data_IF_679803884768
#
_entry.id   IF_679803884768
#
_cell.length_a   1.000
_cell.length_b   1.000
_cell.length_c   1.000
_cell.angle_alpha   90.00
_cell.angle_beta   90.00
_cell.angle_gamma   90.00
#
_symmetry.space_group_name_H-M   'P 1'
#
loop_
_entity.id
_entity.type
_entity.pdbx_description
1 polymer ?
#
# COMPACT_ATOMS: atom_id res chain seq x y z
N UNK A 1 -1.74 -20.91 -11.16
CA UNK A 1 -1.55 -22.55 -9.69
C UNK A 1 -0.08 -22.08 -9.64
N UNK A 2 0.53 -22.79 -10.78
CA UNK A 2 1.89 -22.71 -10.61
C UNK A 2 2.82 -21.47 -10.22
N UNK A 3 2.69 -20.46 -10.47
CA UNK A 3 2.83 -18.97 -10.23
C UNK A 3 3.14 -19.11 -8.68
N UNK A 4 1.40 -19.01 -8.00
CA UNK A 4 1.51 -18.79 -6.76
C UNK A 4 2.07 -19.68 -5.81
N UNK A 5 2.17 -21.30 -6.06
CA UNK A 5 2.96 -22.22 -5.63
C UNK A 5 4.63 -21.83 -5.63
N UNK A 6 5.15 -21.21 -6.79
CA UNK A 6 6.60 -20.56 -6.55
C UNK A 6 6.73 -19.98 -5.42
N UNK A 7 5.65 -18.49 -5.75
CA UNK A 7 5.47 -17.11 -4.64
C UNK A 7 5.86 -18.06 -3.48
N UNK A 8 5.24 -19.17 -2.74
CA UNK A 8 4.75 -19.64 -1.32
C UNK A 8 5.88 -20.49 -1.26
N UNK A 9 6.41 -20.89 -2.30
CA UNK A 9 7.69 -21.89 -2.01
C UNK A 9 9.10 -20.76 -1.76
N UNK A 10 9.16 -19.83 -2.31
CA UNK A 10 9.77 -18.46 -1.75
C UNK A 10 10.09 -17.94 -0.56
N UNK A 11 8.54 -18.04 -0.32
CA UNK A 11 7.96 -17.47 0.78
C UNK A 11 8.63 -18.23 2.31
N UNK A 12 8.98 -19.77 1.92
CA UNK A 12 8.99 -20.56 2.87
C UNK A 12 10.66 -21.05 2.87
N UNK A 13 11.17 -20.55 1.84
CA UNK A 13 12.81 -20.77 2.12
C UNK A 13 13.36 -19.61 2.70
N UNK A 14 12.69 -18.38 2.87
CA UNK A 14 12.75 -17.08 3.29
C UNK A 14 12.71 -17.33 4.92
N UNK A 15 11.79 -18.08 5.36
CA UNK A 15 11.28 -18.36 6.55
C UNK A 15 12.69 -19.33 7.58
N UNK A 16 13.66 -20.20 6.25
CA UNK A 16 14.87 -20.97 7.60
C UNK A 16 15.85 -20.27 7.28
N UNK A 17 15.93 -19.33 6.82
CA UNK A 17 17.78 -18.49 6.03
C UNK A 17 18.24 -17.59 7.34
N UNK A 18 17.15 -17.43 8.53
CA UNK A 18 17.84 -16.32 9.21
C UNK A 18 17.43 -15.93 11.13
N UNK A 19 18.16 -17.37 11.54
CA UNK A 19 18.13 -16.86 13.23
C UNK A 19 19.17 -16.13 14.06
N UNK A 20 19.25 -14.98 13.22
CA UNK A 20 19.93 -13.65 13.75
C UNK A 20 18.68 -12.77 14.08
N UNK A 21 19.15 -11.86 15.61
CA UNK A 21 19.15 -11.10 16.60
C UNK A 21 18.12 -10.09 15.31
N UNK A 22 16.85 -10.26 15.11
CA UNK A 22 15.86 -8.74 15.05
C UNK A 22 14.85 -8.41 15.86
N UNK A 23 14.95 -8.50 17.13
CA UNK A 23 14.68 -8.21 18.54
C UNK A 23 15.22 -6.91 18.32
N UNK A 24 14.68 -5.77 18.59
CA UNK A 24 14.96 -4.46 19.01
C UNK A 24 14.38 -4.34 20.43
N UNK A 25 15.75 -3.61 20.73
CA UNK A 25 15.37 -3.14 22.18
C UNK A 25 13.61 -1.85 22.11
N UNK A 26 13.09 -2.15 23.63
CA UNK A 26 12.16 -1.62 23.67
C UNK A 26 13.12 0.02 24.06
N UNK A 27 11.90 1.14 23.02
CA UNK A 27 12.24 2.50 22.95
C UNK A 27 13.24 2.64 22.53
N UNK A 28 13.38 1.53 21.17
CA UNK A 28 14.43 2.00 19.85
C UNK A 28 13.30 2.81 18.97
N UNK A 29 14.15 4.03 18.11
CA UNK A 29 13.41 4.12 17.05
C UNK A 29 14.08 3.96 16.03
N UNK A 30 13.51 3.39 14.74
CA UNK A 30 13.91 3.06 13.84
C UNK A 30 13.26 4.36 12.35
N UNK A 31 14.53 4.31 11.12
CA UNK A 31 14.17 4.86 10.16
C UNK A 31 14.24 4.01 8.87
N UNK A 32 13.02 3.60 8.14
CA UNK A 32 12.92 3.18 7.03
C UNK A 32 12.37 3.68 5.51
N UNK A 33 13.68 4.22 4.66
CA UNK A 33 13.67 4.20 3.01
C UNK A 33 13.01 3.44 2.59
N UNK A 34 11.94 3.02 2.02
CA UNK A 34 11.81 1.97 0.88
C UNK A 34 10.99 2.46 -0.20
N UNK A 35 11.18 1.42 -1.10
CA UNK A 35 10.89 1.31 -2.71
C UNK A 35 9.79 0.71 -3.15
N UNK A 36 9.26 0.37 -3.96
CA UNK A 36 8.30 -0.84 -4.91
C UNK A 36 7.44 -0.60 -5.38
N UNK A 37 6.49 -1.54 -5.50
CA UNK A 37 5.18 -1.52 -6.65
C UNK A 37 4.21 -1.28 -6.13
N UNK A 38 3.10 -0.89 -6.43
CA UNK A 38 2.16 -0.34 -6.28
C UNK A 38 1.30 -0.99 -7.35
N UNK A 39 0.32 -1.37 -6.87
CA UNK A 39 -0.81 -2.07 -7.96
C UNK A 39 -2.28 -1.38 -7.65
N UNK A 40 -2.83 -0.42 -8.11
CA UNK A 40 -3.73 0.09 -8.02
C UNK A 40 -4.94 -0.82 -8.72
N UNK A 41 -6.19 -0.87 -7.76
CA UNK A 41 -7.08 -1.48 -8.34
C UNK A 41 -8.34 -0.98 -8.11
N UNK A 42 -9.79 -0.90 -9.22
CA UNK A 42 -10.53 -0.78 -9.01
C UNK A 42 -12.08 -1.02 -7.81
N UNK A 43 -12.58 -0.90 -6.96
CA UNK A 43 -12.91 -1.66 -5.78
C UNK A 43 -15.01 -0.21 -6.06
N UNK A 44 -15.93 -1.47 -6.29
CA UNK A 44 -17.26 -0.49 -6.33
C UNK A 44 -17.98 -1.16 -7.44
N UNK A 45 -19.12 -0.51 -7.60
CA UNK A 45 -20.16 -0.99 -8.17
C UNK A 45 -20.26 -0.30 -9.92
N UNK A 46 -19.41 -0.89 -10.35
CA UNK A 46 -19.01 -0.99 -12.22
C UNK A 46 -19.94 -0.99 -12.91
N UNK A 47 -20.97 -0.28 -13.43
CA UNK A 47 -22.27 -1.04 -14.18
C UNK A 47 -21.13 -0.66 -15.44
N UNK A 48 -20.88 -1.87 -16.15
CA UNK A 48 -20.74 -2.37 -17.16
C UNK A 48 -21.54 -1.98 -18.27
N UNK A 49 -21.05 -0.90 -19.11
CA UNK A 49 -21.74 -0.79 -20.85
C UNK A 49 -21.88 -1.63 -21.73
N UNK A 50 -22.47 -2.17 -22.46
CA UNK A 50 -22.98 -2.82 -23.24
C UNK A 50 -21.32 -3.04 -24.27
N UNK A 51 -20.88 -4.37 -24.15
CA UNK A 51 -19.40 -4.65 -24.51
C UNK A 51 -18.16 -3.87 -24.08
N UNK A 52 -18.35 -3.37 -22.73
CA UNK A 52 -17.09 -2.75 -22.02
C UNK A 52 -16.34 -3.91 -21.20
N UNK A 53 -15.14 -3.53 -20.93
CA UNK A 53 -14.26 -4.32 -19.95
C UNK A 53 -13.96 -4.11 -19.04
N UNK A 54 -13.90 -4.98 -18.36
CA UNK A 54 -13.72 -4.89 -16.45
C UNK A 54 -12.42 -3.99 -16.36
N UNK A 55 -12.87 -2.94 -15.18
CA UNK A 55 -11.35 -2.92 -14.67
C UNK A 55 -9.85 -3.22 -14.44
N UNK A 56 -9.04 -2.94 -14.95
CA UNK A 56 -7.76 -4.08 -14.69
C UNK A 56 -7.04 -2.93 -14.26
N UNK A 57 -6.04 -3.85 -13.70
CA UNK A 57 -5.05 -3.63 -12.37
C UNK A 57 -4.16 -2.85 -12.85
N UNK A 58 -4.07 -1.24 -12.43
CA UNK A 58 -2.44 -0.37 -12.64
C UNK A 58 -1.45 -1.01 -12.10
N UNK A 59 0.10 -0.52 -12.30
CA UNK A 59 1.09 -0.90 -11.63
C UNK A 59 1.88 0.36 -11.56
N UNK A 60 1.88 0.66 -10.77
CA UNK A 60 2.82 2.17 -10.63
C UNK A 60 4.22 1.64 -9.44
N UNK A 61 4.75 2.58 -9.56
CA UNK A 61 6.14 2.61 -8.11
C UNK A 61 5.33 3.01 -6.67
N UNK A 62 5.81 2.77 -5.66
CA UNK A 62 6.24 3.26 -4.52
C UNK A 62 7.14 4.03 -3.75
N UNK A 63 7.31 5.02 -3.41
CA UNK A 63 8.66 5.14 -2.80
C UNK A 63 8.03 6.37 -1.13
N UNK A 64 9.12 6.43 -0.29
CA UNK A 64 9.09 6.82 0.51
C UNK A 64 9.43 6.41 1.99
N UNK A 65 9.46 7.23 3.07
CA UNK A 65 9.92 6.48 4.41
C UNK A 65 9.36 6.24 5.47
N UNK A 66 9.38 5.50 6.93
CA UNK A 66 8.64 5.34 7.25
C UNK A 66 9.65 5.18 8.80
N UNK A 67 9.17 6.28 10.00
CA UNK A 67 9.87 5.76 10.95
C UNK A 67 9.02 4.76 11.95
N UNK A 68 9.75 4.32 12.59
CA UNK A 68 9.22 3.11 13.44
C UNK A 68 9.72 3.05 15.22
N UNK A 69 8.35 3.49 16.31
CA UNK A 69 9.24 3.46 17.58
C UNK A 69 8.21 1.96 17.86
N UNK A 70 9.31 1.04 18.80
CA UNK A 70 9.75 -0.09 19.19
C UNK A 70 9.12 -0.17 21.14
N UNK A 71 7.40 -0.19 21.12
CA UNK A 71 7.38 0.28 22.24
C UNK A 71 7.16 -1.32 23.05
N UNK A 72 7.31 -2.24 22.96
CA UNK A 72 8.15 -3.14 23.17
C UNK A 72 8.69 -4.57 22.68
N UNK A 73 8.79 -5.73 22.64
CA UNK A 73 9.12 -6.76 21.37
C UNK A 73 8.20 -7.44 20.62
N UNK A 74 6.97 -7.17 20.57
CA UNK A 74 5.79 -7.46 19.85
C UNK A 74 5.08 -6.24 19.38
N UNK A 75 5.42 -4.94 19.94
CA UNK A 75 4.34 -3.97 19.51
C UNK A 75 5.61 -2.94 19.05
N UNK A 76 5.18 -2.24 17.54
CA UNK A 76 5.57 -0.80 17.47
C UNK A 76 4.78 -0.48 16.84
N UNK A 77 4.77 1.16 16.74
CA UNK A 77 3.80 1.90 16.06
C UNK A 77 4.93 2.73 14.94
N UNK A 78 4.48 2.80 13.66
CA UNK A 78 5.06 3.50 12.27
C UNK A 78 4.23 4.88 12.02
N UNK A 79 4.90 5.49 11.85
CA UNK A 79 4.30 6.83 10.76
C UNK A 79 5.30 6.88 9.65
N UNK A 80 4.12 6.81 8.49
CA UNK A 80 5.05 6.81 6.83
C UNK A 80 4.63 8.60 6.55
N UNK A 81 5.65 8.41 5.15
CA UNK A 81 5.29 9.41 4.52
C UNK A 81 5.69 8.86 2.98
N UNK A 82 4.60 8.23 2.19
CA UNK A 82 5.24 7.67 1.03
C UNK A 82 4.07 8.37 -0.25
N UNK A 83 4.81 8.57 -1.49
CA UNK A 83 4.42 8.91 -2.80
C UNK A 83 4.17 7.53 -3.45
N UNK A 84 2.70 7.32 -4.24
CA UNK A 84 2.63 6.03 -4.61
C UNK A 84 1.83 6.69 -5.57
N UNK A 85 2.18 6.07 -7.14
CA UNK A 85 1.46 6.02 -8.21
C UNK A 85 0.24 4.72 -8.21
N UNK A 86 -0.94 5.51 -8.43
CA UNK A 86 -1.97 4.67 -8.42
C UNK A 86 -3.24 4.78 -9.75
N UNK A 87 -4.25 3.84 -9.62
CA UNK A 87 -5.43 4.06 -10.94
C UNK A 87 -5.32 2.72 -11.26
N UNK A 88 -5.97 2.66 -12.26
CA UNK A 88 -6.43 1.70 -13.42
C UNK A 88 -6.96 2.12 -14.79
N UNK A 89 -7.03 1.03 -15.54
CA UNK A 89 -7.45 0.70 -16.95
C UNK A 89 -9.05 -0.01 -17.57
N UNK A 90 -9.50 1.52 -17.98
CA UNK A 90 -10.64 0.92 -18.61
C UNK A 90 -11.03 1.44 -19.95
N UNK A 91 -11.76 0.18 -20.71
CA UNK A 91 -11.54 0.62 -22.26
C UNK A 91 -10.60 1.34 -23.03
N UNK A 92 -9.47 0.71 -22.65
CA UNK A 92 -8.08 1.38 -23.58
C UNK A 92 -7.48 2.50 -22.78
N UNK A 93 -8.51 3.37 -22.04
CA UNK A 93 -8.52 4.12 -21.30
C UNK A 93 -7.56 4.05 -19.46
N UNK A 94 -6.39 5.16 -19.94
CA UNK A 94 -5.72 4.81 -18.11
C UNK A 94 -5.90 6.06 -17.64
N UNK A 95 -6.35 5.51 -16.28
CA UNK A 95 -6.84 6.60 -14.91
C UNK A 95 -5.56 6.21 -14.21
N UNK A 96 -4.34 7.79 -14.60
CA UNK A 96 -3.42 7.79 -13.27
C UNK A 96 -3.58 8.70 -12.10
N UNK A 97 -3.66 8.13 -10.83
CA UNK A 97 -3.59 8.81 -9.45
C UNK A 97 -2.15 8.82 -9.06
N UNK A 98 -1.79 10.16 -8.51
CA UNK A 98 -0.44 10.05 -7.84
C UNK A 98 -1.11 10.55 -6.73
N UNK A 99 -0.43 10.01 -5.17
CA UNK A 99 -1.01 10.27 -3.73
C UNK A 99 0.17 10.70 -3.28
N UNK A 100 0.21 11.23 -2.34
CA UNK A 100 1.24 11.50 -0.95
C UNK A 100 0.48 10.76 0.01
N UNK A 101 0.71 9.83 0.88
CA UNK A 101 0.15 8.80 1.69
C UNK A 101 1.15 9.26 2.81
N UNK A 102 0.31 9.31 4.20
CA UNK A 102 0.75 9.29 5.40
C UNK A 102 -0.19 8.40 6.28
N UNK A 103 0.48 7.19 5.93
CA UNK A 103 0.08 5.84 7.10
C UNK A 103 0.51 6.09 8.31
N UNK A 104 -0.27 6.05 9.67
CA UNK A 104 0.21 5.56 10.90
C UNK A 104 -0.54 3.93 10.70
N UNK A 105 0.30 3.30 11.16
CA UNK A 105 0.78 1.86 10.99
C UNK A 105 0.75 0.97 12.61
N UNK A 106 0.07 0.38 13.35
CA UNK A 106 0.55 -0.42 14.21
C UNK A 106 1.07 -1.71 13.81
N UNK A 107 2.52 -2.07 14.22
CA UNK A 107 3.05 -3.31 13.77
C UNK A 107 3.32 -3.94 15.20
N UNK A 108 2.72 -5.15 15.14
CA UNK A 108 2.41 -6.61 16.13
C UNK A 108 3.36 -7.57 15.32
N UNK A 109 4.41 -8.05 15.74
CA UNK A 109 5.67 -9.07 16.25
C UNK A 109 5.27 -10.14 17.23
N UNK A 110 4.85 -10.84 15.75
CA UNK A 110 4.12 -12.37 16.33
C UNK A 110 5.55 -13.29 15.97
N UNK A 111 6.48 -13.23 15.36
CA UNK A 111 7.45 -13.72 15.43
C UNK A 111 9.07 -12.95 14.96
N UNK A 112 10.17 -13.50 15.27
CA UNK A 112 11.09 -12.75 14.92
C UNK A 112 11.68 -12.33 13.29
N UNK A 113 11.25 -11.36 13.23
CA UNK A 113 11.23 -10.46 11.92
C UNK A 113 10.02 -10.50 11.27
N UNK A 114 9.07 -10.65 11.58
CA UNK A 114 7.55 -11.20 11.30
C UNK A 114 6.58 -10.30 12.21
N UNK A 115 6.02 -9.07 11.52
CA UNK A 115 4.68 -8.73 11.62
C UNK A 115 3.77 -8.49 11.26
N UNK A 116 2.47 -8.40 11.70
CA UNK A 116 1.24 -7.68 11.29
C UNK A 116 1.43 -7.02 11.52
N UNK A 117 0.76 -6.00 10.58
CA UNK A 117 0.42 -4.88 10.14
C UNK A 117 -1.01 -4.08 9.97
N UNK A 118 -1.79 -3.20 10.56
CA UNK A 118 -2.89 -2.77 10.76
C UNK A 118 -2.61 -0.61 11.08
N UNK A 119 -3.91 -0.22 10.65
CA UNK A 119 -3.44 1.49 10.94
C UNK A 119 -4.86 2.05 10.37
N UNK A 120 -4.46 3.28 10.17
CA UNK A 120 -4.92 3.83 9.25
C UNK A 120 -4.40 4.78 8.34
N UNK A 121 -4.66 5.36 6.80
CA UNK A 121 -3.62 6.03 5.80
C UNK A 121 -4.52 7.35 5.14
N UNK A 122 -3.95 8.18 5.63
CA UNK A 122 -4.21 9.46 4.98
C UNK A 122 -4.05 10.13 3.98
N UNK A 123 -4.55 9.99 2.61
CA UNK A 123 -3.61 10.15 1.32
C UNK A 123 -4.10 11.22 0.84
N UNK A 124 -3.83 12.36 0.20
CA UNK A 124 -3.59 13.33 -0.50
C UNK A 124 -3.56 13.32 -2.27
N UNK A 125 -4.47 13.40 -3.22
CA UNK A 125 -4.13 13.68 -4.45
C UNK A 125 -3.45 14.82 -4.79
N UNK A 126 -2.32 14.19 -5.27
CA UNK A 126 -1.16 15.23 -5.79
C UNK A 126 -1.70 15.73 -7.87
N UNK A 127 -1.82 14.63 -8.45
CA UNK A 127 -1.92 14.29 -9.72
C UNK A 127 -3.00 13.23 -10.09
N UNK A 128 -3.85 13.87 -10.76
CA UNK A 128 -5.24 13.08 -11.21
C UNK A 128 -5.02 12.86 -12.89
N UNK A 129 -4.81 12.51 -13.99
CA UNK A 129 -4.84 12.35 -14.98
C UNK A 129 -5.50 11.56 -16.20
N UNK A 130 -6.37 11.41 -16.73
CA UNK A 130 -7.03 10.40 -17.58
C UNK A 130 -5.97 10.81 -18.94
N UNK A 131 -6.56 9.62 -19.97
CA UNK A 131 -5.65 9.94 -20.94
C UNK A 131 -6.34 11.10 -22.01
N UNK A 132 -7.31 11.75 -21.81
CA UNK A 132 -7.85 13.08 -22.23
C UNK A 132 -7.58 14.12 -21.36
N UNK A 133 -6.65 14.26 -20.55
CA UNK A 133 -6.39 15.65 -19.71
C UNK A 133 -6.34 15.33 -18.37
N UNK A 134 -6.22 16.79 -17.62
CA UNK A 134 -6.17 16.41 -16.45
C UNK A 134 -7.42 16.71 -16.08
N UNK A 135 -7.71 15.41 -15.17
CA UNK A 135 -8.99 15.47 -14.19
C UNK A 135 -8.86 15.07 -12.82
N UNK A 136 -7.94 16.20 -12.05
CA UNK A 136 -7.90 16.61 -10.90
C UNK A 136 -8.77 17.57 -10.37
N UNK A 137 -9.74 18.30 -10.71
CA UNK A 137 -10.92 18.77 -10.05
C UNK A 137 -11.86 18.12 -10.28
N UNK A 138 -12.25 16.80 -10.79
CA UNK A 138 -13.51 16.09 -10.82
C UNK A 138 -12.96 14.73 -9.53
N UNK A 139 -11.90 14.78 -9.16
CA UNK A 139 -11.17 14.33 -8.14
C UNK A 139 -11.38 14.49 -6.64
N UNK A 140 -11.78 13.07 -5.83
CA UNK A 140 -11.69 13.71 -4.14
C UNK A 140 -10.28 13.83 -3.98
N UNK A 141 -9.91 14.82 -3.28
CA UNK A 141 -8.91 15.44 -3.00
C UNK A 141 -7.76 14.79 -1.67
N UNK A 142 -8.72 13.94 -1.28
CA UNK A 142 -8.89 13.58 -0.10
C UNK A 142 -8.97 11.95 0.01
N UNK A 143 -8.36 10.57 0.55
CA UNK A 143 -8.74 9.48 0.62
C UNK A 143 -8.11 9.28 1.82
N UNK A 144 -9.07 8.22 2.67
CA UNK A 144 -8.68 7.55 3.57
C UNK A 144 -8.76 5.58 3.56
N UNK A 145 -7.89 5.02 4.10
CA UNK A 145 -8.07 3.56 3.84
C UNK A 145 -7.46 3.16 5.11
N UNK A 146 -7.67 1.92 5.40
CA UNK A 146 -7.49 1.01 6.37
C UNK A 146 -6.26 0.04 5.76
N UNK A 147 -4.69 0.02 6.15
CA UNK A 147 -3.59 -0.54 5.48
C UNK A 147 -3.81 -1.92 6.30
N UNK A 148 -3.83 -3.12 5.76
CA UNK A 148 -3.21 -4.63 6.25
C UNK A 148 -2.41 -5.33 5.33
N UNK A 149 -1.61 -5.46 6.64
CA UNK A 149 -0.27 -6.36 5.54
C UNK A 149 0.00 -7.23 7.01
N UNK A 150 1.47 -7.66 6.21
CA UNK A 150 2.64 -7.98 6.69
C UNK A 150 4.10 -7.57 6.49
N UNK A 151 4.73 -7.92 7.20
CA UNK A 151 6.14 -7.96 6.86
C UNK A 151 7.27 -8.49 7.52
N UNK A 152 8.29 -8.59 7.16
CA UNK A 152 9.35 -9.89 7.21
C UNK A 152 10.63 -9.31 7.16
N UNK A 153 11.08 -9.27 8.02
CA UNK A 153 12.84 -8.27 8.86
C UNK A 153 14.33 -9.43 8.37
N UNK A 154 14.35 -9.05 7.48
CA UNK A 154 15.97 -9.95 7.81
C UNK A 154 17.63 -8.84 7.46
N UNK A 155 17.53 -8.78 8.77
CA UNK A 155 18.64 -8.18 9.54
C UNK A 155 17.98 -6.73 9.17
N UNK A 156 18.82 -6.13 8.67
CA UNK A 156 18.10 -4.77 8.20
C UNK A 156 17.14 -4.56 7.39
N UNK A 157 17.32 -4.98 6.00
CA UNK A 157 16.01 -5.19 5.35
C UNK A 157 14.73 -5.78 5.38
N UNK A 158 13.47 -4.77 4.78
CA UNK A 158 12.30 -5.15 5.60
C UNK A 158 11.98 -5.62 3.96
N UNK A 159 10.82 -6.75 3.70
CA UNK A 159 9.57 -6.87 2.94
C UNK A 159 8.71 -6.51 3.32
N UNK A 160 7.83 -5.88 2.50
CA UNK A 160 6.66 -5.40 3.37
C UNK A 160 5.41 -5.48 2.29
N UNK A 161 4.46 -5.95 2.19
CA UNK A 161 3.49 -6.80 1.52
C UNK A 161 1.92 -6.20 1.99
N UNK A 162 1.41 -4.95 1.65
CA UNK A 162 0.39 -4.31 2.41
C UNK A 162 -0.96 -4.14 1.36
N UNK A 163 -1.81 -4.27 1.71
CA UNK A 163 -3.17 -4.01 0.97
C UNK A 163 -4.09 -2.97 2.01
N UNK A 164 -4.28 -1.89 1.21
CA UNK A 164 -4.88 -0.63 1.66
C UNK A 164 -6.32 -0.51 0.65
N UNK A 165 -7.58 -0.61 1.68
CA UNK A 165 -8.48 -0.53 1.33
C UNK A 165 -9.32 0.65 1.87
N UNK A 166 -9.43 1.00 0.60
CA UNK A 166 -9.98 2.39 0.57
C UNK A 166 -11.44 2.86 1.15
N UNK A 167 -11.59 3.55 1.16
CA UNK A 167 -13.05 4.06 2.65
C UNK A 167 -14.01 5.18 2.00
N UNK A 168 -13.06 5.60 1.46
CA UNK A 168 -13.48 7.58 0.66
C UNK A 168 -13.34 6.95 -1.02
N UNK A 169 -14.53 7.71 -1.30
CA UNK A 169 -14.75 7.86 -2.78
C UNK A 169 -13.85 8.38 -3.83
N UNK A 170 -13.54 8.33 -4.95
CA UNK A 170 -12.68 8.43 -5.43
C UNK A 170 -12.93 9.81 -6.34
N UNK A 171 -14.47 9.61 -6.97
CA UNK A 171 -15.39 11.05 -7.78
C UNK A 171 -16.26 11.66 -6.48
N UNK A 172 -15.92 13.07 -7.10
CA UNK A 172 -16.95 13.98 -6.20
C UNK A 172 -18.64 13.61 -6.95
N UNK A 173 -19.33 13.72 -6.15
CA UNK A 173 -20.76 13.63 -6.20
C UNK A 173 -21.36 14.54 -7.23
N UNK A 174 -21.10 14.07 -9.06
CA UNK A 174 -21.75 15.17 -9.38
C UNK A 174 -23.14 14.44 -10.41
N UNK A 175 -24.32 15.26 -9.53
CA UNK A 175 -26.17 14.97 -10.43
C UNK A 175 -25.79 13.32 -10.24
N UNK A 176 -26.45 12.44 -8.99
CA UNK A 176 -27.41 11.62 -8.94
C UNK A 176 -26.63 9.92 -8.98
N UNK A 177 -25.70 10.02 -9.56
CA UNK A 177 -25.28 8.14 -9.07
C UNK A 177 -24.28 8.05 -8.17
N UNK A 178 -25.17 7.46 -7.52
CA UNK A 178 -24.27 6.93 -6.09
C UNK A 178 -23.25 5.99 -6.50
N UNK A 179 -22.70 6.15 -7.74
CA UNK A 179 -21.59 5.05 -7.58
C UNK A 179 -20.40 5.16 -6.51
N UNK A 180 -19.80 4.01 -5.92
CA UNK A 180 -19.49 4.15 -5.11
C UNK A 180 -17.46 3.32 -5.30
N UNK A 181 -17.14 4.20 -6.43
CA UNK A 181 -15.84 3.75 -6.54
C UNK A 181 -15.13 4.11 -5.84
N UNK A 182 -13.77 3.15 -5.32
CA UNK A 182 -12.74 3.47 -4.30
C UNK A 182 -11.99 2.90 -4.98
N UNK A 183 -10.74 3.21 -4.69
CA UNK A 183 -9.50 2.99 -5.47
C UNK A 183 -8.31 1.97 -4.29
N UNK A 184 -8.19 0.73 -4.53
CA UNK A 184 -7.84 -0.22 -3.05
C UNK A 184 -6.13 -0.29 -4.18
N UNK A 185 -5.35 -0.39 -2.85
CA UNK A 185 -3.83 -0.32 -3.35
C UNK A 185 -3.22 -1.67 -2.36
N UNK A 186 -2.74 -2.68 -3.74
CA UNK A 186 -2.15 -3.57 -3.41
C UNK A 186 -0.36 -2.85 -3.27
N UNK A 187 0.71 -3.11 -2.19
CA UNK A 187 1.95 -2.62 -2.12
C UNK A 187 2.73 -3.84 -2.15
N UNK A 188 3.77 -3.36 -2.67
CA UNK A 188 5.15 -4.56 -2.27
C UNK A 188 6.64 -3.40 -2.23
N UNK A 189 7.32 -3.61 -0.77
CA UNK A 189 8.14 -2.87 -0.44
C UNK A 189 9.22 -3.55 -0.38
N UNK A 190 10.76 -2.95 -0.54
CA UNK A 190 11.60 -3.63 -0.11
C UNK A 190 12.21 -2.28 1.06
N UNK A 191 12.35 -2.24 1.95
CA UNK A 191 13.29 -0.84 2.86
C UNK A 191 14.46 -1.23 3.42
N UNK A 192 14.90 -0.59 3.87
CA UNK A 192 16.10 -0.60 4.95
C UNK A 192 16.16 0.30 6.25
N UNK A 193 16.14 -0.66 7.35
CA UNK A 193 16.02 0.14 8.82
C UNK A 193 17.33 0.40 8.90
N UNK A 194 17.23 1.83 9.30
CA UNK A 194 18.45 2.60 10.46
C UNK A 194 17.79 2.51 11.53
N UNK A 195 18.70 2.07 12.65
CA UNK A 195 18.06 2.24 14.10
C UNK A 195 18.90 3.74 14.59
N UNK A 196 18.55 4.56 15.34
CA UNK A 196 18.44 5.89 15.69
C UNK A 196 19.26 5.93 17.35
#
# INVERSE_FOLDING_TARGET
MKKIMMMLLMATVALTASAQNTLRDNGTFTLQPKVGLALGSFSGDYTKPAGGQDPKVRAGFIAGVEGEYYANDWFGIALGLNYAQQGWKVDGNTLKLDYLNVPLVADFYVARGLALKTGVQFGFLMSAKADEGDIKNSCEKFNFSIPVGISYEISNFVLDIRYNIALTKVNKNDGGHNEKNRSDLVQFTVGYKFEL
#
